data_IF_581418654714
#
_entry.id   IF_581418654714
#
_cell.length_a   1.000
_cell.length_b   1.000
_cell.length_c   1.000
_cell.angle_alpha   90.00
_cell.angle_beta   90.00
_cell.angle_gamma   90.00
#
_symmetry.space_group_name_H-M   'P 1'
#
loop_
_entity.id
_entity.type
_entity.pdbx_description
1 polymer ?
#
# COMPACT_ATOMS: atom_id res chain seq x y z
N UNK A 1 2.09 -3.67 25.62
CA UNK A 1 2.42 -2.74 26.82
C UNK A 1 1.32 -1.46 27.17
N UNK A 2 0.98 -0.97 28.28
CA UNK A 2 -0.05 -0.11 29.00
C UNK A 2 0.84 1.30 29.05
N UNK A 3 0.16 2.09 28.54
CA UNK A 3 0.49 3.45 29.44
C UNK A 3 -0.91 4.15 29.75
N UNK A 4 -0.75 5.29 30.93
CA UNK A 4 -1.54 5.42 31.90
C UNK A 4 -0.87 7.17 31.38
N UNK A 5 -1.90 8.08 31.83
CA UNK A 5 -1.94 9.39 31.77
C UNK A 5 -1.02 9.59 32.81
N UNK A 6 -0.19 10.79 33.53
CA UNK A 6 0.26 11.35 34.75
C UNK A 6 -0.91 12.30 35.59
N UNK A 7 -1.25 11.88 36.70
CA UNK A 7 -2.05 12.81 37.12
C UNK A 7 -2.51 14.40 36.78
N UNK A 8 -1.35 15.17 36.86
CA UNK A 8 -1.29 16.44 36.37
C UNK A 8 -1.94 16.44 35.06
N UNK A 9 -2.05 15.44 34.19
CA UNK A 9 -2.93 16.24 32.88
C UNK A 9 -3.78 15.37 32.60
N UNK A 10 -4.30 13.99 33.41
CA UNK A 10 -5.22 13.22 33.32
C UNK A 10 -6.15 13.73 32.69
N UNK A 11 -7.08 15.04 33.64
CA UNK A 11 -8.07 15.48 33.48
C UNK A 11 -8.65 16.00 31.81
N UNK A 12 -7.34 16.29 31.39
CA UNK A 12 -7.47 16.56 29.41
C UNK A 12 -7.47 15.19 28.68
N UNK A 13 -6.92 14.27 28.87
CA UNK A 13 -6.42 13.05 28.10
C UNK A 13 -8.18 12.50 28.39
N UNK A 14 -8.12 12.32 26.70
CA UNK A 14 -9.67 11.69 26.03
C UNK A 14 -9.48 10.27 27.02
N UNK A 15 -8.52 9.44 26.66
CA UNK A 15 -8.06 8.18 27.21
C UNK A 15 -7.24 8.10 28.90
N UNK A 16 -7.30 7.52 29.36
CA UNK A 16 -7.06 7.92 30.92
C UNK A 16 -5.68 6.39 31.18
N UNK A 17 -5.88 5.72 29.96
CA UNK A 17 -4.93 4.55 29.49
C UNK A 17 -5.35 3.90 28.29
N UNK A 18 -4.15 3.71 27.32
CA UNK A 18 -4.15 2.40 26.45
C UNK A 18 -3.00 1.60 26.77
N UNK A 19 -3.48 0.76 25.43
CA UNK A 19 -2.77 -0.54 25.06
C UNK A 19 -2.38 -0.40 23.81
N UNK A 20 -1.15 -1.23 24.03
CA UNK A 20 -0.51 -1.05 22.40
C UNK A 20 0.61 -2.56 22.48
N UNK A 21 1.00 -2.69 21.14
CA UNK A 21 2.38 -3.47 21.12
C UNK A 21 3.58 -2.96 21.11
N UNK A 22 4.45 -3.66 21.55
CA UNK A 22 5.63 -3.16 21.63
C UNK A 22 6.60 -3.64 20.30
N UNK A 23 7.31 -2.40 19.89
CA UNK A 23 8.11 -2.78 18.81
C UNK A 23 8.80 -3.76 18.83
N UNK A 24 8.85 -5.27 17.27
CA UNK A 24 9.96 -5.84 17.53
C UNK A 24 11.07 -5.62 18.06
N UNK A 25 12.10 -6.06 18.53
CA UNK A 25 13.35 -6.23 18.34
C UNK A 25 13.77 -7.22 18.08
N UNK A 26 14.47 -7.16 16.92
CA UNK A 26 15.46 -8.33 16.24
C UNK A 26 17.18 -8.12 16.45
N UNK A 27 17.87 -9.15 16.99
CA UNK A 27 18.99 -8.70 17.64
C UNK A 27 20.05 -9.23 15.42
N UNK A 28 20.93 -8.44 15.19
CA UNK A 28 21.62 -8.25 14.48
C UNK A 28 22.37 -8.97 14.19
N UNK A 29 23.36 -9.37 15.35
CA UNK A 29 24.40 -10.06 15.20
C UNK A 29 25.90 -9.42 15.24
N UNK A 30 25.74 -7.85 15.14
CA UNK A 30 26.73 -7.11 15.37
C UNK A 30 27.19 -6.17 16.39
N UNK A 31 28.45 -6.26 16.51
CA UNK A 31 29.09 -5.74 17.92
C UNK A 31 28.25 -4.06 18.27
N UNK A 32 28.70 -3.18 16.88
CA UNK A 32 28.00 -1.63 17.16
C UNK A 32 26.33 -1.72 17.61
N UNK A 33 25.63 -2.31 16.23
CA UNK A 33 24.23 -1.93 16.57
C UNK A 33 23.57 -3.37 16.61
N UNK A 34 23.38 -3.66 17.67
CA UNK A 34 23.05 -5.12 18.34
C UNK A 34 21.51 -5.45 17.98
N UNK A 35 20.66 -4.44 17.82
CA UNK A 35 19.30 -4.66 17.38
C UNK A 35 18.58 -3.58 16.53
N UNK A 36 18.03 -3.97 15.81
CA UNK A 36 16.63 -3.20 14.89
C UNK A 36 15.54 -3.84 15.14
N UNK A 37 14.57 -3.00 13.98
CA UNK A 37 13.00 -3.53 13.82
C UNK A 37 13.06 -4.07 12.36
N UNK A 38 12.50 -4.24 11.82
CA UNK A 38 11.85 -5.24 10.41
C UNK A 38 10.82 -4.20 9.54
N UNK A 39 10.70 -3.81 8.68
CA UNK A 39 10.12 -2.71 8.06
C UNK A 39 9.27 -3.68 7.93
N UNK A 40 8.02 -4.27 7.80
CA UNK A 40 6.90 -5.08 7.32
C UNK A 40 6.15 -4.97 6.13
N UNK A 41 6.70 -3.16 5.26
CA UNK A 41 6.38 -3.03 4.20
C UNK A 41 7.79 -3.23 2.61
N UNK A 42 7.77 -3.05 1.64
CA UNK A 42 8.91 -2.89 0.77
C UNK A 42 9.18 -1.42 0.70
N UNK A 43 10.74 -1.41 1.27
CA UNK A 43 11.72 0.21 1.25
C UNK A 43 11.30 0.17 -0.25
N UNK A 44 11.37 0.04 -1.15
CA UNK A 44 11.61 0.64 -2.76
C UNK A 44 10.27 1.89 -2.95
N UNK A 45 10.05 1.84 -4.01
CA UNK A 45 9.24 3.21 -4.17
C UNK A 45 8.52 2.28 -5.29
N UNK A 46 8.05 1.14 -4.99
CA UNK A 46 7.63 -0.07 -5.75
C UNK A 46 5.61 0.08 -6.07
N UNK A 47 5.39 1.52 -5.45
CA UNK A 47 4.03 1.48 -5.72
C UNK A 47 3.24 0.43 -4.67
N UNK A 48 3.67 -0.34 -3.40
CA UNK A 48 3.11 -1.63 -3.26
C UNK A 48 1.90 -1.02 -2.12
N UNK A 49 2.14 0.21 -1.97
CA UNK A 49 0.24 0.88 -1.85
C UNK A 49 -0.78 0.45 -2.06
N UNK A 50 -0.75 -0.43 -3.44
CA UNK A 50 -1.86 -0.35 -4.44
C UNK A 50 -1.11 -1.62 -5.07
N UNK A 51 0.00 -2.02 -5.01
CA UNK A 51 0.46 -3.82 -4.71
C UNK A 51 0.46 -5.02 -4.46
N UNK A 52 0.60 -4.56 -2.79
CA UNK A 52 0.55 -5.20 -1.79
C UNK A 52 2.40 -5.19 -1.53
N UNK A 53 2.94 -5.47 -0.45
CA UNK A 53 4.11 -5.74 -0.02
C UNK A 53 4.44 -7.29 -0.10
N UNK A 54 3.29 -8.31 -0.69
CA UNK A 54 4.06 -9.81 -0.47
C UNK A 54 2.98 -10.43 -1.64
N UNK A 55 3.46 -11.53 -1.86
CA UNK A 55 2.80 -12.34 -3.08
C UNK A 55 1.21 -12.78 -2.81
N UNK A 56 1.17 -13.13 -1.68
CA UNK A 56 -0.26 -13.00 -1.35
C UNK A 56 -1.65 -11.72 -1.81
N UNK A 57 -0.65 -10.67 -1.21
CA UNK A 57 -1.04 -9.42 -1.48
C UNK A 57 -1.93 -8.78 -2.60
N UNK A 58 -0.79 -9.27 -3.46
CA UNK A 58 -0.82 -8.76 -4.89
C UNK A 58 -1.62 -9.83 -5.36
N UNK A 59 -1.68 -11.07 -5.25
CA UNK A 59 -2.94 -11.85 -5.71
C UNK A 59 -4.58 -11.55 -5.56
N UNK A 60 -4.50 -11.10 -4.10
CA UNK A 60 -5.96 -10.58 -4.04
C UNK A 60 -6.46 -9.54 -4.77
N UNK A 61 -5.46 -8.38 -5.09
CA UNK A 61 -5.69 -7.36 -5.93
C UNK A 61 -5.53 -7.55 -7.62
N UNK A 62 -5.00 -8.40 -8.03
CA UNK A 62 -5.00 -8.59 -9.47
C UNK A 62 -6.63 -9.46 -9.58
N UNK A 63 -6.77 -9.07 -11.27
CA UNK A 63 -7.43 -9.53 -11.76
C UNK A 63 -7.73 -10.74 -12.59
N UNK A 64 -5.94 -10.85 -12.96
CA UNK A 64 -5.09 -11.70 -13.97
C UNK A 64 -5.89 -11.57 -15.17
N UNK A 65 -6.50 -10.51 -15.89
CA UNK A 65 -6.67 -10.59 -16.25
C UNK A 65 -6.11 -8.72 -17.29
N UNK A 66 -5.69 -8.82 -18.27
CA UNK A 66 -5.27 -7.62 -18.99
C UNK A 66 -3.74 -7.37 -18.24
N UNK A 67 -3.35 -7.42 -17.16
CA UNK A 67 -2.64 -7.44 -16.06
C UNK A 67 -3.06 -6.15 -15.46
N UNK A 68 -4.40 -6.20 -15.39
CA UNK A 68 -5.39 -5.53 -14.75
C UNK A 68 -5.44 -5.65 -13.04
N UNK A 69 -5.63 -4.46 -12.32
CA UNK A 69 -6.24 -4.19 -10.63
C UNK A 69 -7.46 -4.11 -10.47
N UNK A 70 -8.13 -5.02 -9.61
CA UNK A 70 -9.36 -4.54 -9.36
C UNK A 70 -10.07 -3.32 -8.88
N UNK A 71 -11.01 -3.04 -9.03
CA UNK A 71 -11.73 -1.70 -9.25
C UNK A 71 -13.36 -1.78 -9.21
N UNK A 72 -13.91 -1.36 -8.79
CA UNK A 72 -15.29 -1.02 -8.22
C UNK A 72 -15.86 -0.59 -9.80
N UNK A 73 -17.01 -0.54 -10.30
CA UNK A 73 -17.62 0.36 -11.35
C UNK A 73 -18.01 1.28 -11.31
N UNK A 74 -18.37 2.33 -10.44
CA UNK A 74 -17.85 3.50 -9.67
C UNK A 74 -17.00 3.82 -9.51
N UNK A 75 -15.73 3.53 -9.39
CA UNK A 75 -14.48 3.73 -9.72
C UNK A 75 -13.72 3.96 -8.34
N UNK A 76 -14.75 3.23 -7.19
CA UNK A 76 -14.31 3.18 -6.00
C UNK A 76 -13.28 1.63 -5.51
N UNK A 77 -12.64 1.79 -4.53
CA UNK A 77 -11.94 0.03 -4.06
C UNK A 77 -13.06 -0.72 -3.98
N UNK A 78 -12.83 -1.52 -4.67
CA UNK A 78 -13.83 -2.55 -4.18
C UNK A 78 -13.92 -2.79 -2.41
N UNK A 79 -14.75 -3.63 -1.64
CA UNK A 79 -14.40 -3.75 -0.89
C UNK A 79 -14.73 -5.59 -0.13
N UNK A 80 -13.88 -5.98 0.89
CA UNK A 80 -14.13 -7.43 1.24
C UNK A 80 -15.75 -7.15 1.75
N UNK A 81 -15.80 -8.78 2.71
CA UNK A 81 -17.18 -8.69 3.20
C UNK A 81 -17.34 -8.22 5.04
N UNK A 82 -16.18 -7.73 5.27
CA UNK A 82 -15.80 -7.32 6.23
C UNK A 82 -15.60 -5.49 6.15
N UNK A 83 -16.40 -5.15 5.05
CA UNK A 83 -16.43 -3.70 4.73
C UNK A 83 -14.59 -3.32 4.38
N UNK A 84 -13.51 -3.94 4.50
CA UNK A 84 -11.76 -3.76 4.31
C UNK A 84 -11.97 -3.39 3.04
N UNK A 85 -11.37 -2.07 2.45
CA UNK A 85 -10.99 -1.93 0.98
C UNK A 85 -10.20 -2.51 0.47
N UNK A 86 -10.15 -3.34 -0.79
CA UNK A 86 -9.44 -4.09 -1.62
C UNK A 86 -8.22 -3.27 -2.55
N UNK A 87 -7.23 -2.98 -1.44
CA UNK A 87 -5.54 -2.57 -2.65
C UNK A 87 -4.34 -2.86 -1.80
N UNK A 88 -3.73 -2.53 -2.02
CA UNK A 88 -1.85 -2.84 -1.31
C UNK A 88 -1.76 -2.99 -0.14
N UNK A 89 -2.08 -1.86 0.69
CA UNK A 89 -1.61 -1.64 1.80
C UNK A 89 -2.97 -0.03 2.46
N UNK A 90 -3.76 -1.34 3.29
CA UNK A 90 -4.55 -0.57 3.67
C UNK A 90 -4.87 0.09 5.22
N UNK A 91 -3.78 -0.42 5.85
CA UNK A 91 -3.75 -0.51 7.43
C UNK A 91 -3.90 0.62 7.86
N UNK A 92 -5.02 1.69 9.02
CA UNK A 92 -4.93 2.59 9.73
C UNK A 92 -5.18 3.76 8.21
N UNK A 93 -6.20 3.65 7.52
CA UNK A 93 -6.34 3.97 6.12
C UNK A 93 -7.43 5.08 6.25
N UNK A 94 -7.70 5.93 5.47
CA UNK A 94 -8.98 7.08 5.62
C UNK A 94 -9.30 7.20 4.38
N UNK A 95 -10.12 7.77 3.89
CA UNK A 95 -11.31 8.08 2.89
C UNK A 95 -10.56 8.63 1.57
N UNK A 96 -9.55 9.83 2.21
CA UNK A 96 -8.62 10.15 0.95
C UNK A 96 -7.86 9.43 0.68
N UNK A 97 -6.99 8.54 1.31
CA UNK A 97 -5.94 7.68 0.49
C UNK A 97 -6.57 6.34 -0.29
N UNK A 98 -7.83 6.17 0.35
CA UNK A 98 -8.28 5.32 -0.62
C UNK A 98 -9.20 5.59 -2.28
N UNK A 99 -9.08 6.91 -2.57
CA UNK A 99 -9.15 7.81 -3.11
C UNK A 99 -8.10 7.80 -4.29
N UNK A 100 -7.10 7.88 -3.36
CA UNK A 100 -5.68 8.01 -4.54
C UNK A 100 -5.51 6.97 -4.59
N UNK A 101 -5.37 5.76 -3.63
CA UNK A 101 -5.77 4.33 -4.43
C UNK A 101 -6.44 4.40 -5.14
N UNK A 102 -7.64 4.66 -5.13
CA UNK A 102 -8.67 3.93 -6.33
C UNK A 102 -8.22 5.05 -7.76
N UNK A 103 -7.60 6.14 -7.65
CA UNK A 103 -6.70 7.01 -8.74
C UNK A 103 -5.44 6.01 -9.55
N UNK A 104 -4.74 5.78 -8.81
CA UNK A 104 -3.52 5.32 -9.27
C UNK A 104 -4.14 3.45 -9.46
N UNK A 105 -4.95 3.04 -9.21
CA UNK A 105 -5.33 1.72 -9.62
C UNK A 105 -6.08 1.81 -11.27
N UNK A 106 -7.02 2.70 -11.66
CA UNK A 106 -7.38 3.36 -12.61
C UNK A 106 -5.96 3.79 -13.34
N UNK A 107 -5.00 4.46 -13.29
CA UNK A 107 -3.60 4.53 -14.13
C UNK A 107 -3.01 3.61 -14.14
N UNK A 108 -3.03 2.46 -13.64
CA UNK A 108 -2.01 1.19 -13.28
C UNK A 108 -3.44 0.47 -14.95
N UNK A 109 -4.40 0.97 -14.67
CA UNK A 109 -5.13 0.04 -15.81
C UNK A 109 -5.09 0.41 -16.98
N UNK A 110 -5.40 2.24 -17.11
CA UNK A 110 -5.00 2.82 -18.41
C UNK A 110 -3.80 2.37 -18.92
N UNK A 111 -2.42 2.23 -18.05
CA UNK A 111 -1.12 1.99 -18.68
C UNK A 111 -1.60 0.67 -19.35
N UNK A 112 -1.67 -0.44 -18.24
CA UNK A 112 -2.62 -1.46 -19.06
C UNK A 112 -2.99 -1.67 -20.54
N UNK A 113 -4.61 -0.76 -20.79
CA UNK A 113 -4.65 -0.56 -21.76
C UNK A 113 -4.14 -0.11 -23.03
N UNK A 114 -3.42 0.89 -23.07
CA UNK A 114 -2.06 1.38 -23.94
C UNK A 114 -1.41 0.34 -24.35
N UNK A 115 -0.53 -0.42 -23.47
CA UNK A 115 0.03 -1.11 -23.67
C UNK A 115 -0.11 -2.39 -24.57
N UNK A 116 -1.25 -3.22 -23.86
CA UNK A 116 -1.91 -3.43 -24.74
C UNK A 116 -2.50 -3.58 -26.57
N UNK A 117 -3.14 -2.34 -26.48
CA UNK A 117 -2.60 -1.93 -27.53
C UNK A 117 -1.72 -1.97 -28.92
N UNK A 118 -0.75 -1.44 -28.16
CA UNK A 118 1.00 -1.27 -28.97
C UNK A 118 1.66 -2.35 -28.94
N UNK A 119 1.09 -3.67 -27.76
CA UNK A 119 2.15 -5.22 -27.46
C UNK A 119 0.75 -6.13 -27.28
N UNK A 120 -0.21 -6.22 -28.75
CA UNK A 120 -1.19 -7.46 -28.53
C UNK A 120 -0.82 -8.58 -28.12
N UNK A 121 0.68 -9.45 -28.14
CA UNK A 121 1.03 -10.30 -27.96
C UNK A 121 1.63 -10.53 -26.57
N UNK A 122 1.57 -9.59 -26.06
CA UNK A 122 1.74 -9.41 -24.28
C UNK A 122 0.64 -10.37 -23.15
N UNK A 123 1.00 -11.18 -22.57
CA UNK A 123 0.02 -11.84 -21.71
C UNK A 123 0.06 -11.00 -20.41
N UNK A 124 -1.03 -11.50 -19.58
CA UNK A 124 -1.73 -10.89 -18.66
C UNK A 124 -0.32 -9.93 -17.40
N UNK A 125 0.58 -11.50 -17.43
CA UNK A 125 1.82 -11.29 -16.38
C UNK A 125 2.72 -9.85 -16.85
N UNK A 126 3.11 -10.59 -18.15
CA UNK A 126 4.14 -8.96 -19.29
C UNK A 126 3.25 -7.77 -18.98
N UNK A 127 2.18 -7.66 -19.22
CA UNK A 127 1.39 -6.22 -19.00
C UNK A 127 1.06 -5.47 -17.62
N UNK A 128 1.10 -6.40 -16.57
CA UNK A 128 1.32 -6.28 -14.34
C UNK A 128 2.70 -5.84 -14.94
N UNK A 129 3.37 -6.48 -15.36
CA UNK A 129 5.12 -6.15 -14.90
C UNK A 129 5.20 -4.66 -15.71
N UNK A 130 4.83 -4.12 -16.81
CA UNK A 130 5.35 -3.13 -16.99
C UNK A 130 4.14 -1.82 -16.62
N UNK A 131 3.07 -2.21 -16.54
CA UNK A 131 2.13 -1.33 -15.73
C UNK A 131 2.53 -0.96 -14.01
N UNK A 132 2.76 -1.69 -13.85
CA UNK A 132 3.39 -1.87 -12.21
C UNK A 132 5.09 -0.76 -12.79
N UNK A 133 5.86 -0.79 -13.00
CA UNK A 133 6.96 -0.21 -13.46
C UNK A 133 6.76 1.20 -13.78
N UNK A 134 5.77 1.73 -14.60
CA UNK A 134 5.35 2.85 -15.60
C UNK A 134 4.63 3.29 -13.87
N UNK A 135 3.41 2.59 -13.74
CA UNK A 135 2.79 3.53 -12.30
C UNK A 135 3.71 3.72 -11.57
N UNK A 136 4.50 3.13 -10.86
CA UNK A 136 5.57 3.52 -9.29
C UNK A 136 6.42 4.37 -10.02
N UNK A 137 7.00 4.70 -11.47
CA UNK A 137 7.34 5.75 -11.82
C UNK A 137 6.77 7.09 -11.68
N UNK A 138 5.42 7.17 -12.11
CA UNK A 138 4.66 7.74 -12.46
C UNK A 138 4.17 8.60 -10.47
N UNK A 139 4.26 7.72 -9.83
CA UNK A 139 4.04 8.29 -8.41
C UNK A 139 5.01 8.87 -8.01
N UNK A 140 6.42 7.78 -8.34
CA UNK A 140 7.70 8.86 -7.79
C UNK A 140 8.07 10.47 -8.95
N UNK A 141 7.52 10.47 -9.71
CA UNK A 141 7.78 12.22 -10.48
C UNK A 141 6.93 12.76 -9.70
N UNK A 142 5.64 12.29 -9.64
CA UNK A 142 4.38 13.17 -9.23
C UNK A 142 5.08 13.95 -7.80
N UNK A 143 5.30 13.01 -7.14
CA UNK A 143 5.67 13.52 -5.31
C UNK A 143 7.47 14.16 -5.61
N UNK A 144 7.80 13.84 -6.48
CA UNK A 144 9.66 14.52 -6.06
C UNK A 144 9.06 15.93 -6.90
N UNK A 145 8.53 16.21 -8.12
CA UNK A 145 8.44 17.66 -9.08
C UNK A 145 7.21 18.32 -8.85
N UNK A 146 6.42 17.61 -7.88
CA UNK A 146 4.93 18.32 -8.13
C UNK A 146 4.31 18.41 -6.31
N UNK A 147 4.75 17.63 -5.46
CA UNK A 147 4.44 17.20 -4.43
C UNK A 147 5.61 18.45 -2.95
N UNK A 148 6.57 17.91 -3.72
CA UNK A 148 7.32 18.26 -3.08
C UNK A 148 8.04 20.18 -3.08
#
# INVERSE_FOLDING_TARGET
MELFAPKEVARECPLKSFKFFKTKEVPTGFYDIRSGSINIRTPWWDGSVIYGSSTEKLQQVRTFKDGKLKISEDGLLLHDQEGIPVSGDVTNIWCGLSTLQALFVKEHNAVCDALKKEYPHFDDEELYRHGRLVTSAVIAKIHTIDWT
#
